data_IF_426006868133
#
_entry.id   IF_426006868133
#
_cell.length_a   1.000
_cell.length_b   1.000
_cell.length_c   1.000
_cell.angle_alpha   90.00
_cell.angle_beta   90.00
_cell.angle_gamma   90.00
#
_symmetry.space_group_name_H-M   'P 1'
#
loop_
_entity.id
_entity.type
_entity.pdbx_description
1 polymer ?
#
# COMPACT_ATOMS: atom_id res chain seq x y z
N UNK A 1 11.35 -0.59 10.94
CA UNK A 1 11.23 -1.50 10.34
C UNK A 1 10.52 -2.60 10.65
N UNK A 2 9.06 -2.74 10.18
CA UNK A 2 8.96 -4.29 10.15
C UNK A 2 9.07 -5.18 9.11
N UNK A 3 8.14 -6.30 8.83
CA UNK A 3 8.32 -7.22 7.67
C UNK A 3 6.98 -6.74 6.56
N UNK A 4 7.39 -6.24 5.50
CA UNK A 4 6.37 -6.30 4.24
C UNK A 4 5.74 -7.95 4.53
N UNK A 5 4.70 -7.53 4.52
CA UNK A 5 3.55 -9.04 4.80
C UNK A 5 2.46 -9.29 3.81
N UNK A 6 2.47 -7.93 2.80
CA UNK A 6 1.78 -8.18 1.57
C UNK A 6 1.87 -6.70 0.88
N UNK A 7 2.00 -7.25 -0.81
CA UNK A 7 1.89 -5.07 -1.49
C UNK A 7 0.61 -5.76 -2.05
N UNK A 8 -0.03 -4.57 -2.30
CA UNK A 8 -0.93 -4.25 -3.09
C UNK A 8 -1.02 -3.65 -4.06
N UNK A 9 -1.34 -3.62 -5.56
CA UNK A 9 -0.75 -2.97 -6.69
C UNK A 9 -2.23 -2.23 -7.49
N UNK A 10 -2.50 -1.08 -7.95
CA UNK A 10 -3.46 -0.98 -8.35
C UNK A 10 -3.28 -1.19 -10.33
N UNK A 11 -4.24 -1.15 -10.58
CA UNK A 11 -4.56 -1.76 -11.95
C UNK A 11 -3.50 -1.31 -12.94
N UNK A 12 -2.76 -0.42 -13.00
CA UNK A 12 -2.18 0.18 -14.01
C UNK A 12 -0.51 0.15 -13.64
N UNK A 13 -0.75 -0.79 -12.29
CA UNK A 13 0.67 -1.08 -11.84
C UNK A 13 1.92 1.04 -11.30
N UNK A 14 1.20 1.77 -11.58
CA UNK A 14 1.56 2.81 -11.03
C UNK A 14 1.59 3.61 -9.38
N UNK A 15 0.98 2.71 -8.81
CA UNK A 15 0.59 2.78 -7.32
C UNK A 15 0.80 1.69 -6.85
N UNK A 16 1.23 1.42 -5.60
CA UNK A 16 1.38 0.11 -4.15
C UNK A 16 1.40 0.61 -2.85
N UNK A 17 0.76 -0.15 -2.45
CA UNK A 17 0.76 -0.15 -1.09
C UNK A 17 1.44 -1.32 -0.22
N UNK A 18 2.22 -1.14 0.69
CA UNK A 18 2.97 -2.08 1.39
C UNK A 18 2.12 -2.00 2.76
N UNK A 19 1.74 -3.56 2.93
CA UNK A 19 0.99 -3.95 4.79
C UNK A 19 2.54 -3.99 5.35
N UNK A 20 2.55 -3.43 6.33
CA UNK A 20 3.95 -3.69 7.44
C UNK A 20 3.65 -4.49 8.47
N UNK A 21 4.08 -5.46 8.92
CA UNK A 21 3.97 -6.08 10.35
C UNK A 21 4.75 -5.21 11.00
N UNK A 22 4.63 -4.66 12.06
CA UNK A 22 5.56 -4.83 12.81
C UNK A 22 6.21 -5.75 13.93
N UNK A 23 7.04 -5.52 14.96
CA UNK A 23 7.90 -6.17 15.85
C UNK A 23 6.67 -5.68 16.79
N UNK A 24 5.65 -5.20 17.56
CA UNK A 24 4.74 -4.69 18.42
C UNK A 24 3.65 -5.70 18.70
N UNK A 25 3.42 -6.34 17.30
CA UNK A 25 2.74 -7.24 16.47
C UNK A 25 1.38 -6.04 15.52
N UNK A 26 1.57 -5.39 15.71
CA UNK A 26 0.75 -4.19 15.13
C UNK A 26 1.07 -4.23 13.39
N UNK A 27 0.51 -3.57 13.10
CA UNK A 27 0.17 -3.03 10.88
C UNK A 27 0.40 -1.93 11.06
N UNK A 28 1.30 -1.48 10.06
CA UNK A 28 1.31 -0.13 9.27
C UNK A 28 1.51 -0.13 7.76
N UNK A 29 0.72 0.59 7.29
CA UNK A 29 0.17 0.74 5.71
C UNK A 29 1.31 2.20 5.40
N UNK A 30 2.20 1.88 4.23
CA UNK A 30 3.03 2.88 3.46
C UNK A 30 2.65 2.97 2.16
N UNK A 31 1.95 3.82 1.79
CA UNK A 31 1.89 4.02 -0.57
C UNK A 31 3.17 4.24 -0.77
N UNK A 32 2.96 3.99 -1.91
CA UNK A 32 4.06 4.24 -2.81
C UNK A 32 3.44 4.82 -4.17
N UNK A 33 4.36 5.14 -5.16
CA UNK A 33 3.64 5.65 -6.95
C UNK A 33 5.43 5.18 -7.53
N UNK A 34 5.13 5.01 -8.46
CA UNK A 34 5.97 4.89 -9.36
C UNK A 34 6.21 5.68 -10.05
N UNK A 35 7.67 6.35 -10.32
CA UNK A 35 8.02 7.08 -10.91
C UNK A 35 9.38 6.86 -12.12
N UNK A 36 9.31 7.80 -13.30
CA UNK A 36 10.54 7.79 -13.86
C UNK A 36 11.20 8.97 -13.54
N UNK A 37 12.52 9.21 -13.54
CA UNK A 37 13.31 10.41 -13.56
C UNK A 37 14.46 10.85 -14.05
N UNK A 38 14.33 11.43 -15.41
CA UNK A 38 16.02 11.51 -15.42
C UNK A 38 16.52 9.92 -16.12
N UNK A 39 15.24 9.02 -16.05
CA UNK A 39 16.20 7.77 -16.56
C UNK A 39 16.23 6.61 -15.60
N UNK A 40 15.58 7.54 -14.21
CA UNK A 40 16.21 6.23 -13.39
C UNK A 40 14.31 6.23 -12.78
N UNK A 41 14.02 4.97 -12.84
CA UNK A 41 12.90 4.11 -12.13
C UNK A 41 12.93 4.01 -10.84
N UNK A 42 12.10 4.10 -10.15
CA UNK A 42 12.25 4.07 -8.66
C UNK A 42 10.76 4.24 -7.95
N UNK A 43 10.42 3.78 -6.54
CA UNK A 43 9.16 3.58 -5.84
C UNK A 43 9.27 5.20 -4.92
N UNK A 44 8.39 5.75 -5.21
CA UNK A 44 8.59 7.09 -4.27
C UNK A 44 7.44 6.76 -3.66
N UNK A 45 7.76 7.53 -2.11
CA UNK A 45 7.09 6.80 -1.11
C UNK A 45 5.70 8.11 -1.03
N UNK A 46 4.74 8.03 -0.75
CA UNK A 46 3.49 9.07 -0.71
C UNK A 46 3.21 8.88 1.29
N UNK A 47 3.56 10.58 1.73
CA UNK A 47 3.15 10.40 3.11
C UNK A 47 1.97 11.14 3.10
N UNK A 48 1.29 9.83 3.91
CA UNK A 48 -0.23 10.14 4.08
C UNK A 48 -0.77 10.45 5.71
N UNK A 49 0.61 9.94 6.16
CA UNK A 49 0.38 10.33 7.54
C UNK A 49 0.54 8.32 8.06
N UNK A 50 0.51 8.18 9.55
CA UNK A 50 0.61 6.71 10.03
C UNK A 50 0.11 6.60 10.94
N UNK A 51 -0.75 5.54 11.18
CA UNK A 51 -1.66 5.15 11.20
C UNK A 51 -1.27 3.29 11.88
N UNK A 52 -1.46 3.19 13.36
CA UNK A 52 -1.27 1.73 13.53
C UNK A 52 -2.44 0.96 13.52
N UNK A 53 -2.46 -0.42 13.14
CA UNK A 53 -3.59 -0.72 12.96
C UNK A 53 -3.38 -2.23 13.65
N UNK A 54 -4.79 -2.86 14.22
CA UNK A 54 -4.85 -4.10 15.41
C UNK A 54 -4.77 -5.27 14.37
N UNK A 55 -4.72 -5.65 13.37
CA UNK A 55 -5.27 -6.76 12.70
C UNK A 55 -4.78 -6.41 11.25
N UNK A 56 -4.64 -7.98 10.17
CA UNK A 56 -3.98 -8.17 8.91
C UNK A 56 -5.15 -7.92 8.16
N UNK A 57 -6.70 -8.14 8.52
CA UNK A 57 -7.41 -7.85 7.58
C UNK A 57 -8.21 -6.17 8.03
N UNK A 58 -8.38 -5.93 8.74
CA UNK A 58 -8.26 -4.42 9.10
C UNK A 58 -7.28 -3.96 7.98
N UNK A 59 -5.90 -4.07 8.47
CA UNK A 59 -4.60 -3.32 7.91
C UNK A 59 -5.03 -3.41 5.81
N UNK A 60 -5.56 -4.51 5.49
CA UNK A 60 -6.01 -4.59 4.07
C UNK A 60 -6.97 -3.73 3.94
N UNK A 61 -7.93 -3.65 4.32
CA UNK A 61 -9.19 -3.04 4.41
C UNK A 61 -8.66 -1.14 4.16
N UNK A 62 -7.94 -1.58 5.23
CA UNK A 62 -6.87 0.12 4.61
C UNK A 62 -6.23 0.60 3.71
N UNK A 63 -5.16 -0.64 3.07
CA UNK A 63 -4.55 -0.34 2.25
C UNK A 63 -5.15 -0.15 0.96
N UNK A 64 -6.57 -0.68 1.06
CA UNK A 64 -7.34 -0.20 -0.52
C UNK A 64 -7.73 0.52 -0.64
N UNK A 65 -8.31 1.33 0.42
CA UNK A 65 -8.61 2.62 0.22
C UNK A 65 -8.37 3.47 0.00
N UNK A 66 -6.62 3.00 0.78
CA UNK A 66 -5.31 4.13 0.44
C UNK A 66 -5.39 4.27 -1.25
N UNK A 67 -5.14 3.19 -1.05
CA UNK A 67 -4.36 2.88 -2.79
C UNK A 67 -5.44 3.41 -4.00
N UNK A 68 -7.41 2.86 -3.69
CA UNK A 68 -8.16 4.16 -4.36
C UNK A 68 -8.03 5.21 -4.27
N UNK A 69 -7.87 5.98 -3.10
CA UNK A 69 -7.68 7.28 -3.14
C UNK A 69 -6.62 7.86 -3.82
N UNK A 70 -5.51 7.16 -3.93
CA UNK A 70 -4.24 7.62 -4.50
C UNK A 70 -4.42 8.03 -5.94
N UNK A 71 -4.37 6.41 -6.62
CA UNK A 71 -4.60 6.22 -7.48
C UNK A 71 -5.82 6.73 -8.36
N UNK A 72 -7.09 7.31 -7.90
CA UNK A 72 -8.34 7.44 -8.54
C UNK A 72 -9.00 5.97 -9.30
N UNK A 73 -8.23 5.25 -9.11
CA UNK A 73 -8.77 3.59 -10.04
C UNK A 73 -9.83 2.79 -9.30
N UNK A 74 -10.74 2.55 -10.62
CA UNK A 74 -11.87 1.11 -9.80
C UNK A 74 -10.87 -0.04 -9.47
N UNK A 75 -10.36 -0.09 -8.28
CA UNK A 75 -9.84 -1.36 -7.93
C UNK A 75 -10.69 -2.07 -7.00
N UNK A 76 -11.37 -3.31 -8.31
CA UNK A 76 -12.22 -4.36 -8.06
C UNK A 76 -11.65 -4.98 -6.56
N UNK A 77 -12.18 -5.32 -5.51
CA UNK A 77 -12.31 -5.70 -4.28
C UNK A 77 -11.46 -7.29 -4.81
N UNK A 78 -12.51 -7.24 -5.43
CA UNK A 78 -12.77 -8.67 -5.96
C UNK A 78 -11.84 -9.67 -6.49
N UNK A 79 -10.63 -9.12 -6.78
CA UNK A 79 -9.25 -9.34 -7.15
C UNK A 79 -8.25 -9.79 -6.67
N UNK A 80 -8.55 -8.68 -4.93
CA UNK A 80 -7.83 -9.45 -4.19
C UNK A 80 -7.69 -10.04 -3.23
N UNK A 81 -8.78 -10.80 -3.74
CA UNK A 81 -8.80 -12.38 -3.10
C UNK A 81 -7.80 -13.35 -3.39
N UNK A 82 -6.95 -13.38 -2.46
CA UNK A 82 -6.12 -15.00 -2.49
C UNK A 82 -7.06 -16.36 -2.54
#
# INVERSE_FOLDING_TARGET
>A
MGQVVRELYSPSEQYKVEIIKRKDGLYTTEVYRWMEDCGYEFWSSINQGFSLIDNEEHARKIAIEQLKGCSREKINTNVLKD
#
